data_IF_105151354953
#
_entry.id   IF_105151354953
#
_cell.length_a   1.000
_cell.length_b   1.000
_cell.length_c   1.000
_cell.angle_alpha   90.00
_cell.angle_beta   90.00
_cell.angle_gamma   90.00
#
_symmetry.space_group_name_H-M   'P 1'
#
loop_
_entity.id
_entity.type
_entity.pdbx_description
1 polymer ?
#
# COMPACT_ATOMS: atom_id res chain seq x y z
N UNK A 1 25.28 -2.95 -12.10
CA UNK A 1 23.97 -1.52 -12.26
C UNK A 1 23.24 -1.12 -11.73
N UNK A 2 24.17 -0.64 -10.28
CA UNK A 2 22.78 -0.13 -9.14
C UNK A 2 22.21 1.36 -9.34
N UNK A 3 21.41 1.59 -10.02
CA UNK A 3 20.81 2.74 -10.10
C UNK A 3 19.49 3.07 -10.24
N UNK A 4 18.59 2.48 -9.45
CA UNK A 4 17.01 2.56 -9.28
C UNK A 4 16.46 3.09 -7.63
N UNK A 5 17.45 2.81 -6.70
CA UNK A 5 16.88 2.81 -5.11
C UNK A 5 16.72 4.67 -5.04
N UNK A 6 17.74 5.08 -5.57
CA UNK A 6 18.14 6.59 -4.39
C UNK A 6 16.87 7.57 -5.39
N UNK A 7 16.58 8.01 -6.53
CA UNK A 7 16.04 8.87 -7.87
C UNK A 7 14.25 8.29 -6.98
N UNK A 8 14.33 7.28 -6.74
CA UNK A 8 12.85 6.40 -6.56
C UNK A 8 11.98 7.48 -5.10
N UNK A 9 12.79 6.65 -4.30
CA UNK A 9 12.69 7.27 -2.89
C UNK A 9 12.00 8.76 -2.63
N UNK A 10 12.95 9.30 -3.51
CA UNK A 10 13.47 11.01 -3.11
C UNK A 10 11.90 11.28 -3.79
N UNK A 11 11.59 10.53 -4.70
CA UNK A 11 10.37 10.92 -5.17
C UNK A 11 8.96 10.68 -4.79
N UNK A 12 9.35 9.78 -4.14
CA UNK A 12 8.37 8.98 -3.20
C UNK A 12 7.69 10.33 -2.21
N UNK A 13 8.97 10.73 -1.57
CA UNK A 13 8.62 11.88 -0.80
C UNK A 13 8.16 13.01 -1.31
N UNK A 14 8.88 13.49 -2.25
CA UNK A 14 8.46 14.74 -2.93
C UNK A 14 6.77 14.53 -3.49
N UNK A 15 6.36 13.06 -3.98
CA UNK A 15 4.63 13.16 -4.08
C UNK A 15 4.03 13.24 -3.41
N UNK A 16 4.22 12.44 -1.91
CA UNK A 16 4.07 12.63 -0.34
C UNK A 16 3.66 13.60 0.03
N UNK A 17 4.75 14.86 -0.43
CA UNK A 17 4.57 15.60 0.55
C UNK A 17 3.92 16.91 -0.38
N UNK A 18 3.54 16.65 -1.67
CA UNK A 18 2.73 17.17 -2.81
C UNK A 18 1.75 17.10 -2.02
N UNK A 19 1.01 15.91 -1.94
CA UNK A 19 -0.58 15.58 -1.45
C UNK A 19 -0.54 16.38 -0.20
N UNK A 20 0.21 16.10 0.23
CA UNK A 20 0.23 16.66 2.28
C UNK A 20 -0.12 17.93 1.87
N UNK A 21 0.81 18.55 1.42
CA UNK A 21 0.67 20.30 1.02
C UNK A 21 -0.90 20.72 0.62
N UNK A 22 -1.15 19.77 -0.25
CA UNK A 22 -2.24 20.42 -1.39
C UNK A 22 -3.39 20.25 -0.64
N UNK A 23 -3.65 19.17 0.45
CA UNK A 23 -4.95 18.69 1.55
C UNK A 23 -4.61 19.67 2.57
N UNK A 24 -3.25 20.00 2.74
CA UNK A 24 -3.30 21.06 4.09
C UNK A 24 -2.89 20.34 5.42
N UNK A 25 -2.53 18.64 5.04
CA UNK A 25 -1.98 18.31 5.99
C UNK A 25 -0.76 18.44 6.93
N UNK A 26 -1.28 18.33 8.13
CA UNK A 26 0.26 18.07 9.11
C UNK A 26 0.80 17.02 9.15
N UNK A 27 1.80 16.66 8.87
CA UNK A 27 2.82 15.56 9.36
C UNK A 27 3.23 15.43 11.09
N UNK A 28 2.46 14.38 11.20
CA UNK A 28 2.58 13.87 12.68
C UNK A 28 3.55 13.02 12.91
N UNK A 29 4.60 12.88 11.82
CA UNK A 29 6.09 11.92 12.41
C UNK A 29 6.73 12.72 11.48
N UNK A 30 7.68 13.00 11.71
CA UNK A 30 9.33 13.56 10.82
C UNK A 30 10.03 12.11 10.00
N UNK A 31 9.83 11.23 10.82
CA UNK A 31 10.41 9.61 10.04
C UNK A 31 9.21 9.27 8.96
N UNK A 32 9.21 9.31 7.84
CA UNK A 32 8.44 8.27 6.89
C UNK A 32 8.56 6.82 7.12
N UNK A 33 7.41 6.06 7.24
CA UNK A 33 7.88 4.22 7.57
C UNK A 33 8.22 3.86 6.83
N UNK A 34 9.62 3.76 5.87
CA UNK A 34 9.71 3.35 4.98
C UNK A 34 10.22 2.03 4.86
N UNK A 35 9.52 0.95 3.63
CA UNK A 35 9.36 0.09 3.58
C UNK A 35 10.19 -0.35 2.51
N UNK A 36 11.57 -0.67 2.94
CA UNK A 36 12.89 -0.98 2.54
C UNK A 36 12.87 -2.35 1.88
N UNK A 37 11.49 -2.78 0.73
CA UNK A 37 11.77 -2.93 -0.67
C UNK A 37 11.80 -4.85 -0.81
N UNK A 38 12.65 -5.42 0.07
CA UNK A 38 12.93 -7.09 0.19
C UNK A 38 11.30 -7.48 1.54
N UNK A 39 11.22 -6.95 2.43
CA UNK A 39 10.27 -7.08 3.20
C UNK A 39 8.48 -7.18 2.49
N UNK A 40 8.52 -6.23 1.60
CA UNK A 40 7.80 -6.01 0.63
C UNK A 40 7.72 -7.58 0.16
N UNK A 41 8.22 -7.91 -0.24
CA UNK A 41 8.23 -9.26 -1.39
C UNK A 41 7.86 -10.70 -0.59
N UNK A 42 7.90 -10.42 0.96
CA UNK A 42 7.36 -11.87 1.65
C UNK A 42 5.92 -11.30 2.59
N UNK A 43 5.42 -10.15 2.22
CA UNK A 43 4.55 -9.69 2.94
C UNK A 43 4.75 -9.51 4.65
N UNK A 44 5.99 -9.63 5.03
CA UNK A 44 6.38 -9.14 6.03
C UNK A 44 5.91 -8.14 6.69
N UNK A 45 5.80 -6.57 6.16
CA UNK A 45 5.28 -5.46 6.54
C UNK A 45 4.12 -5.68 7.37
N UNK A 46 3.08 -6.38 7.00
CA UNK A 46 1.95 -6.28 7.97
C UNK A 46 2.09 -7.29 8.81
N UNK A 47 2.69 -8.43 8.33
CA UNK A 47 3.16 -9.73 9.44
C UNK A 47 4.00 -9.07 10.24
N UNK A 48 5.36 -8.18 10.64
CA UNK A 48 6.20 -8.53 11.29
C UNK A 48 7.29 -6.67 11.13
N UNK A 49 6.85 -5.86 10.24
CA UNK A 49 7.20 -4.76 9.90
C UNK A 49 6.53 -3.54 10.25
N UNK A 50 7.21 -2.30 9.80
CA UNK A 50 6.60 -1.05 11.20
C UNK A 50 5.48 -1.09 10.69
N UNK A 51 4.69 -1.21 9.50
CA UNK A 51 3.49 -1.13 9.07
C UNK A 51 2.45 -1.93 9.84
N UNK A 52 2.88 -3.15 9.95
CA UNK A 52 2.61 -4.57 10.99
C UNK A 52 2.13 -3.85 12.84
N UNK A 53 3.47 -2.82 13.46
CA UNK A 53 3.16 -3.09 14.48
C UNK A 53 2.60 -1.68 14.64
N UNK A 54 2.69 -0.67 13.57
CA UNK A 54 1.89 0.63 13.47
C UNK A 54 0.37 0.20 13.76
N UNK A 55 -0.18 -1.22 12.76
CA UNK A 55 -1.31 -1.32 12.69
C UNK A 55 -1.72 -1.97 14.22
N UNK A 56 -0.72 -2.55 14.45
CA UNK A 56 -0.81 -2.84 15.68
C UNK A 56 -1.23 -2.16 17.42
N UNK A 57 -0.53 -0.89 17.01
CA UNK A 57 -0.58 -0.05 17.99
C UNK A 57 -1.83 0.64 18.22
N UNK A 58 -2.57 0.53 16.89
CA UNK A 58 -3.80 1.20 16.84
C UNK A 58 -5.04 -0.07 17.78
N UNK A 59 -4.81 -1.13 17.21
CA UNK A 59 -5.42 -2.06 17.39
C UNK A 59 -5.69 -2.43 18.95
N UNK A 60 -4.82 -2.16 19.65
CA UNK A 60 -4.27 -2.58 20.77
C UNK A 60 -4.66 -0.79 22.18
N UNK A 61 -5.10 0.20 20.99
CA UNK A 61 -5.61 1.52 21.74
C UNK A 61 -4.13 2.14 22.23
N UNK A 62 -2.87 1.68 22.03
CA UNK A 62 -1.74 2.71 22.45
C UNK A 62 -1.77 4.10 21.07
N UNK A 63 -2.66 4.02 20.28
CA UNK A 63 -2.09 5.33 19.10
C UNK A 63 -3.91 5.56 18.64
N UNK A 64 -4.19 6.26 19.01
CA UNK A 64 -5.00 7.05 18.50
C UNK A 64 -5.32 7.20 17.39
N UNK A 65 -6.21 6.26 16.05
CA UNK A 65 -6.49 6.44 14.80
C UNK A 65 -7.26 8.08 14.17
N UNK A 66 -7.87 8.54 14.99
CA UNK A 66 -8.85 9.55 14.74
C UNK A 66 -8.51 10.93 13.83
N UNK A 67 -8.44 11.16 13.05
CA UNK A 67 -8.06 12.36 12.44
C UNK A 67 -6.69 11.70 11.71
N UNK A 68 -6.00 10.83 12.05
CA UNK A 68 -4.97 10.21 11.41
C UNK A 68 -5.03 9.68 9.74
N UNK A 69 -3.88 9.99 9.00
CA UNK A 69 -4.01 9.43 7.61
C UNK A 69 -3.04 8.57 7.25
N UNK A 70 -2.81 7.71 7.21
CA UNK A 70 -1.74 7.07 6.19
C UNK A 70 -1.36 6.94 5.24
N UNK A 71 -0.79 7.74 4.68
CA UNK A 71 -0.25 7.98 3.39
C UNK A 71 0.87 7.13 2.18
N UNK A 72 0.00 6.38 1.13
CA UNK A 72 0.92 5.31 0.46
C UNK A 72 0.99 5.51 -0.69
N UNK A 73 2.50 5.32 -1.40
CA UNK A 73 2.47 5.39 -2.63
C UNK A 73 1.36 4.88 -3.55
N UNK A 74 1.52 3.43 -3.55
CA UNK A 74 0.39 2.26 -3.85
C UNK A 74 -0.03 1.14 -2.66
N UNK A 75 -1.26 0.70 -2.98
CA UNK A 75 -1.83 -0.48 -2.23
C UNK A 75 -0.95 -1.61 -2.69
N UNK A 76 -0.49 -2.46 -3.67
CA UNK A 76 0.10 -3.17 -3.70
C UNK A 76 1.71 -3.10 -3.20
N UNK A 77 2.04 -1.99 -2.74
CA UNK A 77 3.00 -1.63 -2.45
C UNK A 77 3.23 -1.90 -0.32
N UNK A 78 1.93 -1.79 0.11
CA UNK A 78 1.63 -1.99 1.62
C UNK A 78 1.78 -3.44 1.84
N UNK A 79 1.32 -4.76 1.01
CA UNK A 79 2.00 -5.86 0.61
C UNK A 79 1.75 -6.42 -0.57
N UNK A 80 2.38 -6.90 -1.16
CA UNK A 80 2.19 -7.80 -2.43
C UNK A 80 1.50 -9.04 -2.21
N UNK A 81 1.21 -9.14 -1.02
CA UNK A 81 0.17 -10.10 -0.55
C UNK A 81 -1.35 -9.71 -1.65
N UNK A 82 -2.23 -10.95 -1.43
CA UNK A 82 -3.83 -10.99 -2.11
C UNK A 82 -4.63 -10.17 -1.48
N UNK A 83 -5.41 -9.07 -2.23
CA UNK A 83 -6.36 -8.12 -2.13
C UNK A 83 -7.12 -8.48 -0.52
N UNK A 84 -8.03 -9.76 -0.14
CA UNK A 84 -8.41 -10.21 0.81
C UNK A 84 -7.71 -9.68 1.94
N UNK A 85 -6.60 -10.13 2.27
CA UNK A 85 -5.46 -9.97 3.22
C UNK A 85 -5.42 -8.81 3.46
N UNK A 86 -4.97 -7.91 2.56
CA UNK A 86 -4.88 -6.34 1.98
C UNK A 86 -6.10 -5.71 3.24
N UNK A 87 -7.31 -5.80 2.85
CA UNK A 87 -8.59 -5.51 3.19
C UNK A 87 -9.04 -6.59 4.56
N UNK A 88 -8.66 -7.31 4.85
CA UNK A 88 -8.91 -7.64 6.14
C UNK A 88 -7.74 -7.22 7.26
N UNK A 89 -6.73 -6.46 6.62
CA UNK A 89 -5.72 -5.65 7.55
C UNK A 89 -6.40 -4.35 7.99
N UNK A 90 -6.83 -3.59 6.83
CA UNK A 90 -6.66 -2.68 6.61
C UNK A 90 -8.35 -1.81 7.13
N UNK A 91 -9.42 -3.13 6.98
CA UNK A 91 -11.10 -2.73 7.61
C UNK A 91 -10.92 -2.73 8.69
N UNK A 92 -10.37 -3.39 9.79
CA UNK A 92 -10.44 -2.58 11.35
C UNK A 92 -9.71 -1.24 11.68
N UNK A 93 -9.03 -1.14 11.22
CA UNK A 93 -8.10 0.01 10.76
C UNK A 93 -9.27 1.49 11.02
N UNK A 94 -9.15 1.19 9.48
CA UNK A 94 -10.29 2.30 8.88
C UNK A 94 -11.42 2.40 9.83
N UNK A 95 -12.52 1.16 10.13
CA UNK A 95 -13.58 1.44 11.00
C UNK A 95 -13.11 1.71 12.49
N UNK A 96 -12.11 1.76 13.12
CA UNK A 96 -11.55 3.29 14.04
C UNK A 96 -11.28 3.82 13.96
N UNK A 97 -11.41 4.96 13.05
CA UNK A 97 -10.86 6.61 12.26
C UNK A 97 -10.00 6.27 11.67
N UNK A 98 -8.83 5.68 11.60
CA UNK A 98 -8.01 5.54 10.13
C UNK A 98 -8.25 5.88 8.87
N UNK A 99 -7.69 7.06 8.20
CA UNK A 99 -7.78 7.02 6.71
C UNK A 99 -6.54 7.13 6.12
N UNK A 100 -6.88 6.16 4.83
CA UNK A 100 -5.58 5.67 4.34
C UNK A 100 -5.84 6.04 3.10
N UNK A 101 -4.86 7.39 2.44
CA UNK A 101 -4.74 8.18 1.35
C UNK A 101 -3.32 7.24 0.51
N UNK A 102 -4.00 6.78 -1.10
CA UNK A 102 -2.99 6.11 -2.11
C UNK A 102 -2.81 7.37 -2.95
N UNK A 103 -1.33 7.63 -3.21
CA UNK A 103 -0.77 8.87 -4.18
C UNK A 103 -0.68 8.50 -5.18
N UNK A 104 -0.60 7.08 -5.79
CA UNK A 104 -1.20 6.91 -7.17
C UNK A 104 -1.83 7.33 -7.77
N UNK A 105 -3.59 7.04 -7.11
CA UNK A 105 -4.86 7.72 -7.55
C UNK A 105 -5.32 8.60 -6.69
N UNK A 106 -4.56 9.12 -6.15
CA UNK A 106 -5.29 10.16 -5.04
C UNK A 106 -6.64 10.24 -3.92
N UNK A 107 -6.50 8.76 -4.38
CA UNK A 107 -8.49 8.05 -3.53
C UNK A 107 -8.08 7.75 -1.93
N UNK A 108 -8.78 8.13 -1.10
CA UNK A 108 -8.97 7.90 0.14
C UNK A 108 -9.65 6.65 0.35
N UNK A 109 -9.52 5.78 1.12
CA UNK A 109 -10.26 4.70 1.99
C UNK A 109 -10.35 5.31 3.53
N UNK A 110 -11.77 5.51 3.91
CA UNK A 110 -12.46 6.35 4.53
C UNK A 110 -13.71 5.19 5.36
N UNK A 111 -14.58 5.45 6.65
CA UNK A 111 -15.06 4.61 7.34
C UNK A 111 -16.67 4.60 6.24
N UNK A 112 -16.36 6.21 5.89
CA UNK A 112 -17.70 6.20 4.78
C UNK A 112 -17.59 5.69 3.84
N UNK A 113 -16.53 5.58 3.00
CA UNK A 113 -16.23 4.19 1.81
C UNK A 113 -16.70 2.94 2.68
N UNK A 114 -16.22 2.54 3.61
CA UNK A 114 -16.34 1.14 3.90
C UNK A 114 -18.05 0.74 3.97
N UNK A 115 -18.87 1.65 4.51
CA UNK A 115 -20.04 1.90 4.96
C UNK A 115 -21.22 2.15 3.85
N UNK A 116 -20.83 3.23 2.83
CA UNK A 116 -21.67 3.36 1.79
C UNK A 116 -21.47 3.30 0.41
N UNK A 117 -20.25 3.19 0.14
CA UNK A 117 -19.55 2.73 -1.60
C UNK A 117 -18.39 1.98 -1.21
N UNK A 118 -19.25 0.63 -1.45
CA UNK A 118 -18.29 -0.18 -2.18
C UNK A 118 -18.12 -0.47 -3.21
N UNK A 119 -18.54 0.57 -4.16
CA UNK A 119 -18.51 0.52 -5.84
C UNK A 119 -16.90 1.08 -5.91
N UNK A 120 -16.39 2.10 -4.95
CA UNK A 120 -15.32 3.05 -4.83
C UNK A 120 -14.35 1.91 -4.32
N UNK A 121 -14.61 1.15 -3.13
CA UNK A 121 -13.76 0.64 -2.58
C UNK A 121 -13.13 -0.87 -3.64
N UNK A 122 -14.39 -1.53 -4.43
CA UNK A 122 -13.71 -2.43 -5.12
C UNK A 122 -12.74 -1.67 -6.68
N UNK A 123 -13.22 -0.21 -6.91
CA UNK A 123 -12.55 0.37 -8.12
C UNK A 123 -11.11 0.58 -7.25
N UNK A 124 -10.62 1.05 -6.25
CA UNK A 124 -9.52 1.19 -5.84
C UNK A 124 -8.65 -0.06 -5.93
N UNK A 125 -9.26 -1.08 -4.87
CA UNK A 125 -8.95 -2.35 -5.12
C UNK A 125 -8.41 -2.69 -6.53
N UNK A 126 -9.33 -2.48 -7.47
CA UNK A 126 -9.22 -3.56 -8.74
C UNK A 126 -8.02 -2.86 -9.40
N UNK A 127 -7.79 -1.32 -8.75
CA UNK A 127 -6.82 -0.63 -9.87
C UNK A 127 -5.28 -1.10 -9.27
N UNK A 128 -5.64 -1.39 -7.93
CA UNK A 128 -4.07 -1.64 -7.15
C UNK A 128 -3.76 -3.17 -6.90
N UNK A 129 -5.03 -4.19 -7.58
CA UNK A 129 -4.38 -5.38 -7.50
C UNK A 129 -4.74 -6.13 -9.12
N UNK A 130 -5.43 -5.58 -9.60
CA UNK A 130 -5.58 -6.24 -10.99
C UNK A 130 -4.21 -5.76 -12.16
N UNK A 131 -3.37 -4.64 -12.41
CA UNK A 131 -2.06 -4.27 -12.57
C UNK A 131 -1.20 -5.37 -12.76
N UNK A 132 -1.43 -5.91 -11.34
CA UNK A 132 -0.21 -7.30 -10.98
C UNK A 132 -0.96 -8.18 -11.38
N UNK A 133 -2.12 -9.11 -11.60
CA UNK A 133 -2.52 -10.03 -12.84
C UNK A 133 -1.74 -10.30 -13.79
N UNK A 134 -2.53 -9.15 -14.66
CA UNK A 134 -1.87 -8.78 -16.07
C UNK A 134 -0.55 -8.84 -15.96
N UNK A 135 0.81 -8.44 -15.20
CA UNK A 135 1.82 -8.88 -15.20
C UNK A 135 2.32 -10.20 -14.91
N UNK A 136 1.73 -10.68 -13.96
CA UNK A 136 1.97 -11.84 -13.44
C UNK A 136 1.52 -13.23 -14.43
N UNK A 137 0.21 -12.91 -15.49
CA UNK A 137 0.35 -13.93 -16.27
C UNK A 137 1.20 -13.65 -17.78
N UNK A 138 1.85 -12.56 -17.57
CA UNK A 138 2.96 -11.93 -18.68
C UNK A 138 4.43 -12.63 -17.90
N UNK A 139 4.54 -12.61 -16.82
CA UNK A 139 5.68 -13.14 -16.35
C UNK A 139 5.68 -15.02 -16.53
N UNK A 140 4.62 -15.33 -16.07
CA UNK A 140 4.16 -16.61 -16.14
C UNK A 140 4.44 -17.09 -17.53
N UNK A 141 3.68 -16.45 -18.31
CA UNK A 141 3.84 -16.64 -20.00
C UNK A 141 5.30 -17.03 -20.57
N UNK A 142 6.01 -15.84 -20.07
CA UNK A 142 7.30 -15.68 -20.15
C UNK A 142 8.37 -16.64 -19.55
N UNK A 143 8.31 -16.79 -18.21
CA UNK A 143 8.45 -18.30 -17.47
C UNK A 143 8.85 -19.51 -18.52
N UNK A 144 7.05 -19.75 -18.65
CA UNK A 144 6.95 -20.85 -19.66
C UNK A 144 7.93 -21.18 -20.84
N UNK A 145 7.58 -19.80 -21.63
CA UNK A 145 8.11 -19.55 -22.96
C UNK A 145 9.45 -20.16 -22.57
N UNK A 146 10.42 -19.27 -21.54
CA UNK A 146 11.69 -20.01 -21.71
C UNK A 146 11.77 -21.42 -21.10
N UNK A 147 11.38 -21.66 -20.61
CA UNK A 147 11.19 -23.33 -19.98
C UNK A 147 10.85 -24.43 -21.07
N UNK A 148 10.30 -24.36 -21.83
CA UNK A 148 10.20 -24.86 -23.38
C UNK A 148 11.69 -24.44 -23.88
N UNK A 149 11.80 -23.20 -24.08
CA UNK A 149 13.58 -23.11 -25.20
C UNK A 149 14.23 -23.31 -24.87
N UNK A 150 14.60 -24.19 -23.23
CA UNK A 150 15.66 -24.83 -22.59
C UNK A 150 15.32 -26.46 -22.71
N UNK A 151 14.42 -27.33 -23.01
CA UNK A 151 14.18 -28.31 -23.43
C UNK A 151 14.22 -29.16 -24.68
N UNK A 152 14.21 -28.09 -25.86
CA UNK A 152 14.85 -28.37 -27.02
C UNK A 152 16.16 -27.87 -27.19
#
# INVERSE_FOLDING_TARGET
>A
MEQSTGSTLARQIERTGELIAERGWTLTSDSPLIDRGKSAYTGANIETGELGKFGESIMRGQRDPVGLVLVVEELDRLSRQPADIMLSWLSPLVRRGLTIAVVSTGQMITRDMLDTDMGGLMTILITAFGSHTESRKKAVRVAAAWTVKREN
#
